data_IF_968800935071
#
_entry.id   IF_968800935071
#
_cell.length_a   1.000
_cell.length_b   1.000
_cell.length_c   1.000
_cell.angle_alpha   90.00
_cell.angle_beta   90.00
_cell.angle_gamma   90.00
#
_symmetry.space_group_name_H-M   'P 1'
#
loop_
_entity.id
_entity.type
_entity.pdbx_description
1 polymer ?
#
# COMPACT_ATOMS: atom_id res chain seq x y z
N UNK A 1 16.15 -29.84 34.72
CA UNK A 1 16.21 -30.15 33.29
C UNK A 1 14.52 -30.51 32.55
N UNK A 2 14.52 -29.55 32.25
CA UNK A 2 12.86 -30.24 30.87
C UNK A 2 13.61 -30.97 30.25
N UNK A 3 12.70 -32.29 30.01
CA UNK A 3 12.84 -33.27 29.57
C UNK A 3 12.84 -32.59 28.06
N UNK A 4 13.77 -32.48 26.75
CA UNK A 4 13.77 -32.47 25.61
C UNK A 4 12.51 -32.50 24.56
N UNK A 5 11.70 -32.15 24.42
CA UNK A 5 10.53 -32.41 23.25
C UNK A 5 11.10 -33.33 21.84
N UNK A 6 11.43 -33.61 22.22
CA UNK A 6 11.50 -35.06 20.81
C UNK A 6 10.72 -36.14 20.87
N UNK A 7 9.09 -35.95 20.78
CA UNK A 7 9.17 -37.35 20.21
C UNK A 7 7.75 -36.82 18.71
N UNK A 8 7.82 -35.42 18.93
CA UNK A 8 6.72 -35.02 18.00
C UNK A 8 6.72 -34.64 15.93
N UNK A 9 7.77 -34.25 16.04
CA UNK A 9 8.14 -34.46 14.71
C UNK A 9 8.18 -35.05 13.46
N UNK A 10 8.42 -36.36 13.64
CA UNK A 10 8.19 -37.38 12.92
C UNK A 10 6.89 -37.63 12.38
N UNK A 11 5.99 -37.36 13.47
CA UNK A 11 4.62 -38.21 13.27
C UNK A 11 3.62 -36.67 12.51
N UNK A 12 3.89 -35.41 12.97
CA UNK A 12 3.77 -34.04 12.16
C UNK A 12 4.10 -34.08 10.93
N UNK A 13 5.39 -34.65 10.16
CA UNK A 13 6.12 -34.25 8.92
C UNK A 13 5.62 -35.47 8.34
N UNK A 14 5.11 -36.15 8.63
CA UNK A 14 4.30 -37.51 7.86
C UNK A 14 3.52 -37.12 7.44
N UNK A 15 2.00 -36.63 8.43
CA UNK A 15 0.62 -35.97 8.62
C UNK A 15 1.31 -34.75 6.81
N UNK A 16 1.81 -33.63 7.04
CA UNK A 16 1.94 -32.67 6.67
C UNK A 16 2.42 -33.16 5.22
N UNK A 17 3.33 -34.45 4.66
CA UNK A 17 3.85 -34.89 3.68
C UNK A 17 2.73 -35.56 2.86
N UNK A 18 1.73 -36.21 3.24
CA UNK A 18 0.40 -36.82 3.14
C UNK A 18 -0.22 -35.58 2.78
N UNK A 19 -0.83 -34.68 3.18
CA UNK A 19 -1.79 -33.91 2.99
C UNK A 19 -1.32 -33.30 1.69
N UNK A 20 0.51 -32.32 1.59
CA UNK A 20 0.82 -32.01 0.61
C UNK A 20 0.89 -32.95 -0.80
N UNK A 21 1.09 -34.29 -0.62
CA UNK A 21 1.19 -35.00 -1.75
C UNK A 21 -0.20 -35.44 -2.52
N UNK A 22 -1.28 -35.64 -1.44
CA UNK A 22 -2.58 -35.52 -1.80
C UNK A 22 -2.94 -34.40 -3.06
N UNK A 23 -2.67 -33.31 -2.30
CA UNK A 23 -3.26 -31.97 -2.97
C UNK A 23 -2.33 -31.98 -4.20
N UNK A 24 -1.17 -31.83 -4.35
CA UNK A 24 -0.07 -32.11 -5.47
C UNK A 24 -0.80 -33.10 -6.46
N UNK A 25 -1.40 -34.15 -6.19
CA UNK A 25 -1.47 -35.45 -7.13
C UNK A 25 -2.37 -35.32 -7.43
N UNK A 26 -3.67 -34.66 -6.73
CA UNK A 26 -5.62 -34.07 -7.49
C UNK A 26 -4.92 -33.03 -8.11
N UNK A 27 -4.19 -32.23 -8.28
CA UNK A 27 -3.78 -31.25 -9.32
C UNK A 27 -3.46 -31.51 -10.64
N UNK A 28 -2.13 -32.41 -10.53
CA UNK A 28 -1.45 -33.34 -11.37
C UNK A 28 -2.65 -33.92 -12.26
N UNK A 29 -3.28 -34.83 -11.51
CA UNK A 29 -4.82 -35.46 -12.34
C UNK A 29 -5.65 -34.61 -13.17
N UNK A 30 -6.33 -33.71 -12.28
CA UNK A 30 -6.86 -32.58 -12.85
C UNK A 30 -6.50 -32.21 -14.34
N UNK A 31 -5.00 -31.13 -14.01
CA UNK A 31 -4.30 -30.90 -15.00
C UNK A 31 -4.06 -31.67 -16.08
N UNK A 32 -3.76 -32.79 -16.11
CA UNK A 32 -3.55 -33.81 -17.05
C UNK A 32 -4.93 -33.80 -17.61
N UNK A 33 -6.14 -34.34 -16.96
CA UNK A 33 -7.24 -34.67 -17.62
C UNK A 33 -7.60 -33.88 -18.47
N UNK A 34 -7.88 -32.11 -18.19
CA UNK A 34 -8.11 -30.96 -18.80
C UNK A 34 -7.19 -31.07 -20.22
N UNK A 35 -6.26 -31.33 -20.64
CA UNK A 35 -5.08 -31.85 -21.87
C UNK A 35 -5.70 -32.40 -21.87
N UNK A 36 -6.45 -33.48 -21.92
CA UNK A 36 -6.63 -34.96 -22.43
C UNK A 36 -5.43 -35.80 -22.77
N UNK A 37 -4.44 -35.95 -21.71
CA UNK A 37 -3.58 -36.54 -21.54
C UNK A 37 -3.73 -38.23 -20.43
N UNK A 38 -3.56 -38.67 -21.51
CA UNK A 38 -3.38 -40.64 -20.18
C UNK A 38 -1.58 -40.41 -19.62
N UNK A 39 -1.89 -40.64 -18.51
CA UNK A 39 -1.03 -41.33 -17.72
C UNK A 39 0.02 -41.39 -18.31
N UNK A 40 0.09 -42.60 -19.56
CA UNK A 40 1.10 -42.89 -20.23
C UNK A 40 1.95 -41.84 -20.87
N UNK A 41 1.17 -41.09 -21.72
CA UNK A 41 1.62 -40.16 -22.75
C UNK A 41 2.23 -38.86 -21.63
N UNK A 42 1.62 -38.59 -20.65
CA UNK A 42 2.64 -37.45 -19.52
C UNK A 42 3.54 -37.83 -18.82
N UNK A 43 3.91 -39.33 -18.67
CA UNK A 43 4.80 -40.19 -18.24
C UNK A 43 5.98 -40.03 -19.15
N UNK A 44 5.53 -40.53 -20.28
CA UNK A 44 6.51 -40.20 -21.89
C UNK A 44 7.60 -38.82 -21.67
N UNK A 45 6.48 -37.97 -21.57
CA UNK A 45 6.75 -36.23 -22.01
C UNK A 45 7.82 -36.32 -20.87
N UNK A 46 7.78 -36.51 -19.72
CA UNK A 46 8.90 -36.13 -18.24
C UNK A 46 9.72 -37.21 -18.10
N UNK A 47 9.66 -38.12 -18.81
CA UNK A 47 10.71 -39.55 -18.53
C UNK A 47 10.20 -40.38 -17.23
N UNK A 48 9.17 -40.53 -17.06
CA UNK A 48 8.66 -41.17 -16.05
C UNK A 48 8.06 -42.75 -16.86
N UNK A 49 7.67 -43.52 -15.72
CA UNK A 49 6.71 -44.22 -16.32
C UNK A 49 5.27 -44.38 -15.99
N UNK A 50 4.27 -44.82 -16.25
CA UNK A 50 3.08 -44.55 -16.21
C UNK A 50 2.72 -44.87 -14.92
N UNK A 51 2.73 -45.68 -14.27
CA UNK A 51 2.87 -46.63 -12.83
C UNK A 51 3.33 -45.39 -12.12
N UNK A 52 4.47 -44.86 -12.06
CA UNK A 52 4.56 -43.59 -11.66
C UNK A 52 4.10 -42.49 -11.44
N UNK A 53 3.51 -41.98 -12.84
CA UNK A 53 2.37 -41.05 -12.39
C UNK A 53 0.98 -41.45 -11.94
N UNK A 54 0.96 -42.81 -11.87
CA UNK A 54 -0.38 -42.94 -10.93
C UNK A 54 -0.22 -42.85 -9.80
N UNK A 55 1.33 -43.49 -9.13
CA UNK A 55 1.25 -42.88 -7.95
C UNK A 55 1.29 -41.43 -7.46
N UNK A 56 1.66 -40.86 -8.21
CA UNK A 56 2.00 -39.59 -8.16
C UNK A 56 0.13 -38.75 -8.14
N UNK A 57 -0.72 -38.79 -8.65
CA UNK A 57 -1.77 -38.99 -8.66
C UNK A 57 -2.47 -39.54 -7.56
N UNK A 58 -2.18 -40.74 -7.00
CA UNK A 58 -2.60 -40.98 -5.68
C UNK A 58 -1.84 -40.46 -4.52
N UNK A 59 -1.54 -39.54 -4.18
CA UNK A 59 -0.74 -39.18 -3.40
C UNK A 59 0.29 -39.44 -3.00
N UNK A 60 0.51 -40.52 -3.71
CA UNK A 60 1.71 -41.24 -3.19
C UNK A 60 2.90 -41.00 -3.58
N UNK A 61 3.10 -39.97 -4.60
CA UNK A 61 4.38 -39.27 -4.99
C UNK A 61 5.75 -39.71 -4.05
N UNK A 62 5.77 -39.76 -2.95
CA UNK A 62 6.52 -39.04 -2.54
C UNK A 62 8.36 -39.83 -1.91
N UNK A 63 8.00 -40.69 -3.12
CA UNK A 63 9.43 -40.91 -3.65
C UNK A 63 10.24 -40.00 -4.95
N UNK A 64 9.11 -39.35 -5.45
CA UNK A 64 9.28 -38.26 -6.69
C UNK A 64 10.88 -37.09 -5.99
N UNK A 65 11.63 -36.81 -7.25
CA UNK A 65 12.62 -35.78 -6.62
C UNK A 65 11.70 -34.87 -6.88
N UNK A 66 12.05 -33.65 -6.26
CA UNK A 66 11.94 -32.16 -6.71
C UNK A 66 11.73 -32.09 -8.18
N UNK A 67 13.25 -32.47 -8.84
CA UNK A 67 13.14 -32.23 -10.11
C UNK A 67 11.95 -32.93 -11.16
N UNK A 68 11.68 -33.96 -10.65
CA UNK A 68 10.39 -35.11 -11.47
C UNK A 68 9.21 -34.09 -11.22
N UNK A 69 8.99 -33.42 -10.08
CA UNK A 69 7.79 -32.81 -10.00
C UNK A 69 7.69 -31.44 -10.89
N UNK A 70 8.74 -30.85 -10.98
CA UNK A 70 8.98 -29.74 -11.48
C UNK A 70 8.67 -30.19 -13.07
N UNK A 71 9.27 -31.19 -14.18
CA UNK A 71 9.32 -31.53 -15.11
C UNK A 71 7.43 -31.79 -15.20
N UNK A 72 6.97 -32.19 -14.51
CA UNK A 72 5.65 -33.09 -14.42
C UNK A 72 4.79 -31.49 -14.35
N UNK A 73 5.29 -30.16 -13.71
CA UNK A 73 4.55 -29.27 -13.91
C UNK A 73 4.96 -28.40 -14.94
N UNK A 74 5.64 -28.29 -15.37
CA UNK A 74 6.10 -27.47 -16.63
C UNK A 74 5.36 -28.54 -17.75
N UNK A 75 5.40 -29.64 -18.25
CA UNK A 75 4.47 -30.49 -19.08
C UNK A 75 3.20 -30.08 -18.69
N UNK A 76 2.28 -29.88 -18.12
CA UNK A 76 1.45 -29.39 -17.47
C UNK A 76 1.14 -27.99 -17.65
N UNK A 77 1.75 -27.22 -17.88
CA UNK A 77 1.72 -25.38 -17.97
C UNK A 77 1.51 -25.12 -16.26
N UNK A 78 2.09 -26.22 -15.21
CA UNK A 78 2.11 -25.55 -14.20
C UNK A 78 3.40 -25.84 -13.09
N UNK A 79 3.95 -24.90 -13.29
CA UNK A 79 5.22 -24.75 -12.90
C UNK A 79 5.33 -25.07 -11.21
N UNK A 80 6.05 -26.04 -10.67
CA UNK A 80 6.17 -26.08 -9.30
C UNK A 80 6.77 -25.10 -8.28
N UNK A 81 6.03 -24.43 -7.29
CA UNK A 81 6.78 -23.78 -6.47
C UNK A 81 6.68 -24.24 -5.62
N UNK A 82 8.32 -24.21 -4.81
CA UNK A 82 8.52 -24.55 -3.20
C UNK A 82 9.04 -23.79 -2.37
N UNK A 83 7.86 -22.89 -1.38
CA UNK A 83 8.67 -22.43 -0.31
C UNK A 83 8.49 -23.02 0.99
N UNK A 84 9.03 -22.75 1.91
CA UNK A 84 8.62 -22.78 3.40
C UNK A 84 7.46 -21.89 3.34
N UNK A 85 6.37 -22.18 4.60
CA UNK A 85 5.13 -21.22 4.93
C UNK A 85 6.01 -20.36 5.36
N UNK A 86 4.90 -19.29 5.38
CA UNK A 86 5.63 -18.09 6.09
C UNK A 86 5.89 -18.23 7.48
N UNK A 87 7.41 -17.98 8.21
CA UNK A 87 7.16 -17.83 9.64
C UNK A 87 6.13 -16.95 10.15
N UNK A 88 5.56 -17.60 11.26
CA UNK A 88 4.45 -17.43 12.09
C UNK A 88 4.93 -16.03 13.18
N UNK A 89 6.24 -16.16 13.58
CA UNK A 89 6.97 -15.15 14.22
C UNK A 89 7.78 -14.40 13.14
N UNK A 90 7.88 -14.24 12.07
CA UNK A 90 8.05 -12.87 11.08
C UNK A 90 7.48 -11.78 11.19
N UNK A 91 7.34 -10.79 11.39
CA UNK A 91 6.91 -9.51 11.71
C UNK A 91 5.83 -9.57 10.04
N UNK A 92 4.54 -8.80 9.99
CA UNK A 92 4.56 -8.40 8.20
C UNK A 92 5.55 -7.66 7.70
N UNK A 93 6.03 -7.73 5.81
CA UNK A 93 6.70 -6.82 5.20
C UNK A 93 6.85 -5.53 5.47
N UNK A 94 5.00 -5.22 5.70
CA UNK A 94 5.05 -3.68 6.09
C UNK A 94 4.52 -3.27 7.60
N UNK A 95 5.60 -4.23 8.27
CA UNK A 95 5.25 -4.32 10.14
C UNK A 95 5.12 -2.68 10.54
N UNK A 96 6.46 -1.93 9.83
CA UNK A 96 6.69 -0.56 10.50
C UNK A 96 5.94 0.34 10.04
N UNK A 97 5.02 0.12 8.53
CA UNK A 97 3.98 1.03 8.37
C UNK A 97 2.66 1.16 9.53
N UNK A 98 2.60 -0.45 9.21
CA UNK A 98 1.63 -0.54 9.87
C UNK A 98 1.24 -0.35 11.53
N UNK A 99 2.45 -0.12 12.57
CA UNK A 99 2.89 0.57 13.60
C UNK A 99 2.32 1.69 13.49
N UNK A 100 3.00 2.68 12.35
CA UNK A 100 2.25 3.55 12.74
C UNK A 100 1.59 4.32 12.43
N UNK A 101 0.09 3.73 11.43
CA UNK A 101 -1.06 3.58 10.91
C UNK A 101 -1.83 2.97 12.67
N UNK A 102 -1.37 1.98 13.28
CA UNK A 102 -1.51 1.74 14.92
C UNK A 102 -1.77 2.81 15.56
N UNK A 103 -0.11 3.86 15.52
CA UNK A 103 0.02 5.02 16.63
C UNK A 103 -1.16 5.77 16.10
N UNK A 104 -1.61 6.30 14.83
CA UNK A 104 -2.23 7.31 14.45
C UNK A 104 -3.83 7.10 15.31
N UNK A 105 -4.22 5.86 14.90
CA UNK A 105 -5.49 4.97 14.79
C UNK A 105 -5.84 5.34 16.62
N UNK A 106 -5.10 4.96 17.49
CA UNK A 106 -4.62 4.85 18.60
C UNK A 106 -4.87 6.48 19.23
N UNK A 107 -3.86 7.75 18.55
CA UNK A 107 -3.95 8.81 19.32
C UNK A 107 -5.12 9.35 18.95
N UNK A 108 -5.97 9.07 17.82
CA UNK A 108 -7.16 9.59 17.34
C UNK A 108 -8.42 8.75 18.39
N UNK A 109 -8.32 7.34 18.69
CA UNK A 109 -9.34 7.17 19.48
C UNK A 109 -9.27 7.45 21.11
N UNK A 110 -8.09 7.82 21.79
CA UNK A 110 -7.95 8.78 22.52
C UNK A 110 -8.95 9.78 22.93
N UNK A 111 -8.95 10.66 21.87
CA UNK A 111 -9.46 11.57 21.92
C UNK A 111 -10.54 11.61 21.36
N UNK A 112 -11.56 10.89 21.24
CA UNK A 112 -12.90 10.26 20.79
C UNK A 112 -13.13 11.00 19.40
N UNK A 113 -12.59 10.51 18.13
CA UNK A 113 -12.51 10.89 17.04
C UNK A 113 -12.90 9.66 16.33
N UNK A 114 -13.51 9.84 15.47
CA UNK A 114 -13.96 8.76 14.68
C UNK A 114 -13.39 7.90 13.62
N UNK A 115 -12.87 6.59 13.30
CA UNK A 115 -11.62 6.29 12.58
C UNK A 115 -12.47 5.42 11.27
N UNK A 116 -11.17 5.86 10.19
CA UNK A 116 -11.37 4.93 9.28
C UNK A 116 -9.72 4.69 8.78
N UNK A 117 -9.83 3.25 8.69
CA UNK A 117 -8.53 2.45 8.12
C UNK A 117 -8.64 2.16 6.62
N UNK A 118 -7.71 2.76 5.75
CA UNK A 118 -7.85 2.90 4.19
C UNK A 118 -9.28 3.61 3.63
N UNK A 119 -9.26 4.97 3.83
CA UNK A 119 -10.27 5.48 2.90
C UNK A 119 -10.17 5.28 1.97
N UNK A 120 -11.41 4.70 0.38
CA UNK A 120 -11.13 4.88 -0.55
C UNK A 120 -11.39 6.36 -0.67
N UNK A 121 -10.31 7.02 -1.29
CA UNK A 121 -10.61 8.36 -1.72
C UNK A 121 -11.71 8.51 -3.08
N UNK A 122 -11.07 7.32 -3.63
CA UNK A 122 -12.48 6.28 -5.26
C UNK A 122 -12.71 5.24 -5.08
N UNK A 123 -13.61 4.90 -4.61
CA UNK A 123 -14.11 3.52 -4.34
C UNK A 123 -13.77 2.20 -5.84
N UNK A 124 -13.95 3.62 -6.95
CA UNK A 124 -13.68 2.51 -8.30
C UNK A 124 -12.01 1.95 -8.62
N UNK A 125 -11.04 2.99 -7.45
CA UNK A 125 -9.87 2.62 -8.07
C UNK A 125 -8.70 2.63 -6.62
N UNK A 126 -9.23 1.16 -5.98
CA UNK A 126 -8.04 0.77 -4.72
C UNK A 126 -6.49 1.28 -4.71
N UNK A 127 -6.19 1.88 -5.87
CA UNK A 127 -4.99 2.92 -5.65
C UNK A 127 -5.17 4.00 -4.86
N UNK A 128 -6.05 4.84 -4.75
CA UNK A 128 -6.69 6.12 -4.19
C UNK A 128 -6.72 6.01 -2.85
N UNK A 129 -6.02 5.10 -2.20
CA UNK A 129 -6.51 5.17 -0.42
C UNK A 129 -5.57 6.03 0.42
N UNK A 130 -6.10 6.40 1.47
CA UNK A 130 -5.64 7.49 2.39
C UNK A 130 -5.76 6.02 3.27
N UNK A 131 -3.69 6.11 3.95
CA UNK A 131 -3.74 5.04 4.89
C UNK A 131 -4.60 4.93 6.07
N UNK A 132 -4.68 6.32 7.23
CA UNK A 132 -5.39 6.76 7.79
C UNK A 132 -6.76 8.14 7.53
N UNK A 133 -7.83 7.72 7.84
CA UNK A 133 -8.71 9.04 7.92
C UNK A 133 -9.06 9.05 8.98
N UNK A 134 -9.19 10.53 9.95
CA UNK A 134 -9.87 10.76 11.07
C UNK A 134 -10.96 11.84 10.61
N UNK A 135 -12.08 11.30 11.20
CA UNK A 135 -13.28 11.56 10.50
C UNK A 135 -13.85 12.47 12.02
N UNK A 136 -13.72 13.89 12.36
CA UNK A 136 -14.22 14.82 13.39
C UNK A 136 -15.69 15.02 12.65
N UNK A 137 -16.86 14.55 13.00
CA UNK A 137 -18.24 15.41 12.64
C UNK A 137 -18.63 16.17 13.24
N UNK A 138 -18.51 16.54 14.65
CA UNK A 138 -18.51 17.45 15.84
C UNK A 138 -18.00 18.72 15.03
N UNK A 139 -16.82 18.65 14.52
CA UNK A 139 -15.51 19.72 14.55
C UNK A 139 -15.87 19.99 12.89
N UNK A 140 -16.68 18.91 12.06
CA UNK A 140 -16.86 18.62 10.77
C UNK A 140 -15.51 19.19 10.05
N UNK A 141 -14.13 17.95 10.30
CA UNK A 141 -13.06 17.93 9.90
C UNK A 141 -12.95 16.25 9.38
N UNK A 142 -11.98 16.53 8.26
CA UNK A 142 -11.37 15.26 7.56
C UNK A 142 -9.81 15.61 7.57
N UNK A 143 -9.62 14.69 8.38
CA UNK A 143 -7.63 14.76 8.85
C UNK A 143 -7.34 12.97 7.62
N UNK A 144 -6.44 13.73 6.96
CA UNK A 144 -5.91 12.62 5.91
C UNK A 144 -4.42 12.21 6.66
N UNK A 145 -4.00 11.13 6.82
CA UNK A 145 -2.68 10.73 7.25
C UNK A 145 -2.04 9.68 6.75
N UNK A 146 -1.15 10.34 6.17
CA UNK A 146 -0.44 9.24 5.08
C UNK A 146 1.30 9.03 6.01
N UNK A 147 1.39 7.56 6.47
CA UNK A 147 2.06 7.02 7.16
C UNK A 147 3.23 6.33 6.49
N UNK A 148 4.51 7.11 6.63
CA UNK A 148 5.93 6.73 5.58
C UNK A 148 7.25 5.77 6.64
N UNK A 149 7.06 5.09 6.33
CA UNK A 149 7.93 3.55 7.15
C UNK A 149 9.38 4.23 6.34
N UNK A 150 9.18 4.40 5.16
CA UNK A 150 10.39 4.84 4.00
C UNK A 150 9.86 5.50 3.08
N UNK A 151 10.88 6.73 2.67
CA UNK A 151 10.18 7.45 1.32
C UNK A 151 11.19 7.29 0.71
N UNK A 152 10.17 6.93 -0.50
CA UNK A 152 10.64 6.43 -1.97
C UNK A 152 10.92 7.70 -2.90
N UNK A 153 10.06 7.66 -3.78
CA UNK A 153 10.10 9.04 -4.33
C UNK A 153 9.35 10.31 -4.09
N UNK A 154 9.92 11.28 -3.25
CA UNK A 154 9.35 12.62 -2.63
C UNK A 154 8.54 13.01 -3.54
N UNK A 155 8.63 13.56 -4.80
CA UNK A 155 7.57 14.35 -5.91
C UNK A 155 6.65 13.33 -6.16
N UNK A 156 6.36 11.94 -6.60
CA UNK A 156 5.59 11.63 -6.93
C UNK A 156 4.34 11.13 -5.38
N UNK A 157 4.91 11.14 -4.27
CA UNK A 157 4.65 11.12 -3.02
C UNK A 157 3.56 12.18 -2.74
N UNK A 158 4.09 13.75 -2.77
CA UNK A 158 3.54 15.05 -2.87
C UNK A 158 2.10 15.07 -3.96
N UNK A 159 2.70 14.85 -4.59
CA UNK A 159 1.37 14.95 -5.98
C UNK A 159 0.42 13.89 -5.73
N UNK A 160 0.65 12.53 -5.02
CA UNK A 160 -0.30 11.70 -4.51
C UNK A 160 -1.10 12.72 -3.44
N UNK A 161 -0.13 12.71 -2.48
CA UNK A 161 -1.34 13.54 -1.40
C UNK A 161 -2.00 14.50 -1.86
N UNK A 162 -1.72 15.54 -2.64
CA UNK A 162 -2.34 16.77 -3.09
C UNK A 162 -3.78 16.03 -3.65
N UNK A 163 -3.26 14.90 -4.92
CA UNK A 163 -4.37 14.61 -5.77
C UNK A 163 -5.96 13.81 -4.74
N UNK A 164 -4.88 12.94 -3.30
CA UNK A 164 -5.93 12.97 -2.09
C UNK A 164 -6.44 13.54 -1.59
N UNK A 165 -6.07 15.41 -1.31
CA UNK A 165 -6.63 16.22 -0.58
C UNK A 165 -7.92 16.64 -1.69
N UNK A 166 -7.59 16.87 -2.87
CA UNK A 166 -8.99 17.43 -3.92
C UNK A 166 -9.46 16.25 -3.81
N UNK A 167 -9.59 15.12 -4.18
CA UNK A 167 -10.59 14.19 -4.05
C UNK A 167 -11.06 14.10 -2.89
N UNK A 168 -10.73 13.70 -1.71
CA UNK A 168 -11.45 14.27 -0.63
C UNK A 168 -12.05 15.57 -0.50
N UNK A 169 -11.66 16.57 -0.72
CA UNK A 169 -12.76 17.52 -0.88
C UNK A 169 -14.28 17.49 -1.63
N UNK A 170 -13.71 16.94 -2.96
CA UNK A 170 -15.16 17.05 -3.72
C UNK A 170 -16.01 15.56 -3.22
N UNK A 171 -15.08 14.58 -2.51
CA UNK A 171 -16.34 13.83 -1.61
C UNK A 171 -17.00 14.50 -0.82
N UNK A 172 -16.35 15.05 0.46
CA UNK A 172 -17.10 15.77 1.28
C UNK A 172 -18.31 16.64 0.51
N UNK A 173 -18.25 17.41 -0.25
CA UNK A 173 -19.07 18.06 -0.84
C UNK A 173 -20.29 17.41 -1.63
N UNK A 174 -20.12 16.18 -2.01
CA UNK A 174 -20.87 15.27 -2.62
C UNK A 174 -22.11 14.76 -1.62
N UNK A 175 -21.50 14.30 -0.81
CA UNK A 175 -22.31 13.76 0.76
C UNK A 175 -23.40 14.51 1.51
N UNK A 176 -23.24 16.49 0.85
CA UNK A 176 -23.65 17.50 1.53
C UNK A 176 -23.35 17.76 3.16
N UNK A 177 -22.28 17.76 2.98
CA UNK A 177 -21.38 17.74 4.60
C UNK A 177 -20.37 18.59 4.06
N UNK A 178 -20.09 19.80 4.18
CA UNK A 178 -18.86 20.40 4.37
C UNK A 178 -18.05 20.19 5.61
N UNK A 179 -16.85 19.25 5.24
CA UNK A 179 -15.78 18.78 5.75
C UNK A 179 -14.45 19.97 5.44
N UNK A 180 -14.32 20.31 6.59
CA UNK A 180 -12.70 20.74 6.47
C UNK A 180 -11.64 19.72 6.18
N UNK A 181 -11.29 19.79 4.93
CA UNK A 181 -10.12 18.55 4.77
C UNK A 181 -8.75 18.75 5.17
N UNK A 182 -8.08 18.25 5.98
CA UNK A 182 -6.70 18.12 6.50
C UNK A 182 -5.62 17.27 6.12
N UNK A 183 -4.53 17.70 5.39
CA UNK A 183 -3.39 16.61 5.75
C UNK A 183 -2.33 16.42 6.34
N UNK A 184 -1.57 15.12 7.05
CA UNK A 184 -0.46 15.27 7.69
C UNK A 184 0.39 14.06 7.33
N UNK A 185 1.62 13.94 7.21
CA UNK A 185 2.82 13.15 6.66
C UNK A 185 3.31 12.73 7.92
N UNK A 186 3.07 11.16 8.74
CA UNK A 186 3.53 10.82 9.43
C UNK A 186 4.53 9.97 9.55
N UNK A 187 5.97 10.87 9.39
CA UNK A 187 7.23 10.14 8.86
C UNK A 187 7.75 8.80 10.57
N UNK A 188 8.56 7.85 10.01
CA UNK A 188 9.26 7.42 10.83
C UNK A 188 10.66 7.78 10.67
N UNK A 189 10.97 8.24 11.95
CA UNK A 189 12.26 8.85 12.22
C UNK A 189 13.68 8.18 12.14
N UNK A 190 13.36 7.41 11.17
CA UNK A 190 15.00 6.46 10.76
C UNK A 190 16.14 7.32 9.88
N UNK A 191 17.37 6.95 10.37
CA UNK A 191 18.47 7.74 9.86
C UNK A 191 18.12 8.14 8.49
N UNK A 192 17.77 6.93 7.54
CA UNK A 192 17.57 7.32 5.96
C UNK A 192 16.04 8.32 5.94
N UNK A 193 15.41 8.37 6.63
CA UNK A 193 14.31 9.28 6.75
C UNK A 193 14.82 10.96 7.05
N UNK A 194 15.37 10.57 7.96
CA UNK A 194 16.22 11.85 8.50
C UNK A 194 17.14 12.57 7.31
N UNK A 195 18.08 11.62 7.24
CA UNK A 195 19.01 12.21 5.81
C UNK A 195 18.48 12.81 4.85
N UNK A 196 17.55 12.31 4.53
CA UNK A 196 16.29 12.76 2.95
C UNK A 196 15.79 14.38 3.42
N UNK A 197 15.24 14.03 4.47
CA UNK A 197 14.55 15.47 4.70
C UNK A 197 15.79 16.55 5.21
N UNK A 198 16.79 16.05 5.54
CA UNK A 198 17.78 17.12 5.77
C UNK A 198 18.44 17.50 4.58
N UNK A 199 18.40 16.25 3.72
CA UNK A 199 18.91 16.56 1.91
C UNK A 199 18.10 18.01 1.15
N UNK A 200 17.17 17.39 1.61
CA UNK A 200 16.03 18.42 0.28
C UNK A 200 15.11 19.08 1.62
N UNK A 201 15.88 20.23 2.14
CA UNK A 201 14.85 21.11 2.80
C UNK A 201 13.63 21.72 2.62
N UNK A 202 14.23 22.72 1.64
CA UNK A 202 12.97 23.67 0.95
C UNK A 202 12.19 22.72 -0.14
N UNK A 203 12.19 21.45 -0.39
CA UNK A 203 10.97 20.73 -0.83
C UNK A 203 9.97 20.32 0.04
N UNK A 204 10.63 19.95 1.18
CA UNK A 204 9.84 19.91 2.30
C UNK A 204 8.87 20.60 2.71
N UNK A 205 9.61 22.11 3.33
CA UNK A 205 9.30 22.93 3.47
C UNK A 205 7.66 23.38 3.05
N UNK A 206 7.78 23.55 1.19
CA UNK A 206 7.21 23.76 0.09
C UNK A 206 5.93 23.02 0.26
N UNK A 207 6.60 21.82 0.91
CA UNK A 207 5.05 20.45 0.44
C UNK A 207 4.29 20.24 1.96
N UNK A 208 4.95 21.04 3.19
CA UNK A 208 4.65 21.48 4.15
C UNK A 208 4.74 22.24 5.05
N UNK A 209 3.94 23.35 4.75
CA UNK A 209 3.85 24.34 5.51
C UNK A 209 3.31 24.88 6.44
N UNK A 210 2.83 23.64 7.01
CA UNK A 210 1.90 23.79 8.21
C UNK A 210 3.03 23.37 9.73
N UNK A 211 2.72 24.20 10.36
CA UNK A 211 3.44 24.24 11.79
C UNK A 211 3.03 22.61 12.06
N UNK A 212 4.32 21.70 12.58
CA UNK A 212 4.76 20.56 12.92
C UNK A 212 4.10 20.50 14.29
N UNK A 213 4.75 21.42 14.89
CA UNK A 213 4.19 21.55 16.18
C UNK A 213 2.71 21.21 16.80
N UNK A 214 1.90 22.41 16.09
CA UNK A 214 0.31 22.37 15.79
C UNK A 214 0.08 20.79 15.60
N UNK A 215 0.27 20.46 14.66
CA UNK A 215 0.16 19.18 14.39
C UNK A 215 0.25 17.99 14.73
N UNK A 216 1.22 18.01 15.46
CA UNK A 216 1.64 17.18 17.04
C UNK A 216 0.73 17.14 18.02
N UNK A 217 0.45 18.66 18.31
CA UNK A 217 -1.31 19.08 19.08
C UNK A 217 -2.32 18.06 19.19
N UNK A 218 -2.49 18.26 17.11
CA UNK A 218 -3.50 18.21 17.02
C UNK A 218 -3.95 16.36 16.88
N UNK A 219 -2.90 16.26 16.56
CA UNK A 219 -2.64 14.19 16.23
C UNK A 219 -2.50 13.61 17.79
N UNK A 220 -2.20 13.97 18.61
CA UNK A 220 -1.98 13.68 20.39
C UNK A 220 -3.13 13.77 21.45
N UNK A 221 -4.08 15.58 21.25
CA UNK A 221 -4.51 15.98 22.24
C UNK A 221 -6.06 15.96 21.62
N UNK A 222 -6.23 15.89 20.19
CA UNK A 222 -7.28 16.85 19.88
C UNK A 222 -7.06 18.41 19.59
N UNK A 223 -6.08 18.62 19.34
CA UNK A 223 -6.10 20.35 19.08
C UNK A 223 -6.77 20.52 17.73
N UNK A 224 -6.82 21.33 17.43
CA UNK A 224 -7.40 21.93 15.86
C UNK A 224 -5.94 22.09 15.03
N UNK A 225 -6.61 20.87 13.69
CA UNK A 225 -5.07 20.93 13.12
C UNK A 225 -5.26 22.11 12.22
N UNK A 226 -3.83 22.53 11.75
CA UNK A 226 -3.10 23.71 10.47
C UNK A 226 -4.47 23.32 9.49
N UNK A 227 -3.94 24.63 8.58
CA UNK A 227 -4.97 24.64 7.75
C UNK A 227 -4.13 24.05 6.41
N UNK A 228 -2.91 24.43 6.69
CA UNK A 228 -1.53 24.11 5.87
C UNK A 228 -0.99 22.43 6.00
N UNK A 229 -0.74 21.37 4.93
CA UNK A 229 -0.39 20.25 5.11
C UNK A 229 0.45 20.57 5.97
N UNK A 230 0.88 19.28 6.81
CA UNK A 230 1.98 19.03 7.97
C UNK A 230 3.04 17.80 7.77
N UNK A 231 4.22 18.23 8.26
CA UNK A 231 4.80 16.52 8.56
C UNK A 231 5.09 16.86 9.63
N UNK A 232 5.41 15.59 10.36
CA UNK A 232 5.12 14.87 11.62
C UNK A 232 6.82 14.04 11.73
N UNK A 233 7.02 13.79 13.07
CA UNK A 233 7.83 12.85 12.99
C UNK A 233 7.15 11.42 13.90
N UNK A 234 7.56 10.11 13.92
CA UNK A 234 6.78 8.83 14.46
C UNK A 234 8.80 8.49 14.73
N UNK A 235 8.72 8.33 16.47
CA UNK A 235 9.88 7.64 17.02
C UNK A 235 10.13 6.27 16.19
N UNK A 236 11.21 5.78 16.14
CA UNK A 236 11.98 4.59 15.72
C UNK A 236 10.44 3.09 15.87
N UNK A 237 10.13 3.36 17.00
CA UNK A 237 9.19 2.06 17.67
C UNK A 237 7.76 2.82 17.35
N UNK A 238 7.50 3.54 16.88
CA UNK A 238 6.35 3.87 16.48
C UNK A 238 5.37 4.61 17.88
N UNK A 239 5.66 4.96 19.04
CA UNK A 239 5.55 4.89 20.06
C UNK A 239 4.84 6.58 20.55
N UNK A 240 5.48 7.49 19.93
CA UNK A 240 5.20 8.90 20.31
C UNK A 240 5.65 9.68 18.73
N UNK A 241 5.01 10.92 18.72
CA UNK A 241 5.08 11.91 17.51
C UNK A 241 5.72 12.88 18.21
N UNK A 242 6.43 13.86 17.23
CA UNK A 242 7.37 14.77 17.25
C UNK A 242 7.36 15.70 15.91
N UNK A 243 7.71 17.24 16.66
CA UNK A 243 7.50 18.04 15.92
C UNK A 243 8.65 17.56 14.25
N UNK A 244 8.84 18.37 13.34
CA UNK A 244 9.68 18.62 12.31
C UNK A 244 9.96 19.96 12.59
N UNK A 245 11.36 20.02 12.82
CA UNK A 245 11.69 21.15 13.10
C UNK A 245 12.82 21.61 11.61
N UNK A 246 12.66 22.76 10.88
CA UNK A 246 13.49 23.03 10.03
C UNK A 246 14.90 23.32 10.97
N UNK A 247 16.19 23.23 10.08
CA UNK A 247 17.24 24.07 10.70
C UNK A 247 17.13 25.60 10.38
N UNK A 248 17.17 25.83 10.96
CA UNK A 248 17.41 27.73 11.02
C UNK A 248 18.46 28.09 10.24
N UNK A 249 19.13 28.38 9.25
CA UNK A 249 20.72 28.70 8.42
C UNK A 249 20.39 28.76 7.02
N UNK A 250 19.18 28.40 6.49
CA UNK A 250 19.29 28.53 5.56
C UNK A 250 18.56 30.01 5.07
N UNK A 251 18.48 30.96 4.47
CA UNK A 251 17.40 31.99 4.37
C UNK A 251 16.25 31.53 3.53
N UNK A 252 15.08 31.52 3.60
CA UNK A 252 14.22 31.72 3.09
C UNK A 252 13.88 32.55 1.57
N UNK A 253 14.25 31.56 0.88
CA UNK A 253 13.79 32.40 -0.82
C UNK A 253 12.14 32.51 -0.58
N UNK A 254 11.85 33.98 -0.67
CA UNK A 254 10.66 34.32 -0.36
C UNK A 254 9.57 33.46 -1.36
N UNK A 255 8.18 33.28 -1.10
CA UNK A 255 6.90 32.27 -1.44
C UNK A 255 7.00 32.63 -2.69
N UNK A 256 6.65 31.90 -3.92
CA UNK A 256 6.73 32.51 -5.41
C UNK A 256 4.77 32.82 -5.00
N UNK A 257 4.48 34.42 -5.40
CA UNK A 257 3.11 34.66 -5.53
C UNK A 257 2.36 33.92 -6.11
N UNK A 258 1.28 33.24 -5.69
CA UNK A 258 0.10 32.50 -5.99
C UNK A 258 -0.21 33.09 -7.17
N UNK A 259 -0.02 32.62 -8.20
CA UNK A 259 -0.46 32.56 -9.43
C UNK A 259 -1.95 32.99 -9.79
N UNK A 260 -2.25 33.93 -10.17
CA UNK A 260 -3.98 35.15 -10.66
C UNK A 260 -3.83 33.43 -11.24
N UNK A 261 -5.08 32.87 -10.67
CA UNK A 261 -6.01 32.15 -12.07
C UNK A 261 -6.23 33.05 -13.19
N UNK A 262 -6.09 32.55 -14.35
CA UNK A 262 -6.72 32.93 -15.50
C UNK A 262 -7.92 33.63 -15.53
N UNK A 263 -8.28 35.15 -15.76
CA UNK A 263 -8.97 35.49 -16.14
C UNK A 263 -10.17 35.03 -17.18
N UNK A 264 -11.13 34.54 -17.39
CA UNK A 264 -11.99 34.42 -18.66
C UNK A 264 -12.49 35.31 -19.21
N UNK A 265 -11.55 36.00 -20.16
CA UNK A 265 -12.02 37.22 -21.19
C UNK A 265 -12.19 36.47 -22.34
N UNK A 266 -14.04 36.57 -22.25
CA UNK A 266 -14.29 36.63 -23.54
C UNK A 266 -14.40 36.97 -24.61
N UNK A 267 -13.65 37.37 -25.23
CA UNK A 267 -13.52 38.07 -26.58
C UNK A 267 -14.29 36.96 -27.67
N UNK A 268 -15.74 37.46 -28.13
CA UNK A 268 -16.14 37.53 -29.53
C UNK A 268 -15.32 37.17 -31.08
N UNK A 269 -15.10 36.29 -30.99
CA UNK A 269 -14.83 36.69 -32.64
C UNK A 269 -15.91 36.70 -33.77
N UNK A 270 -16.17 38.28 -33.91
CA UNK A 270 -17.07 38.50 -35.18
C UNK A 270 -16.15 37.74 -36.13
N UNK A 271 -16.30 36.85 -37.18
CA UNK A 271 -16.61 36.75 -38.46
C UNK A 271 -17.86 36.97 -39.52
N UNK A 272 -17.72 38.09 -39.97
CA UNK A 272 -18.32 38.63 -40.62
C UNK A 272 -17.56 38.68 -42.40
N UNK A 273 -18.07 38.10 -43.60
CA UNK A 273 -18.05 38.43 -44.68
C UNK A 273 -17.08 38.13 -44.91
N UNK A 274 -16.88 36.55 -46.36
CA UNK A 274 -16.71 36.63 -48.04
C UNK A 274 -17.42 36.49 -48.47
N UNK A 275 -18.51 37.25 -49.30
CA UNK A 275 -18.70 37.11 -50.64
C UNK A 275 -18.18 36.68 -51.78
N UNK A 276 -18.46 35.79 -52.19
CA UNK A 276 -18.38 35.71 -54.36
C UNK A 276 -19.48 34.96 -54.60
N UNK A 277 -19.94 34.95 -55.71
CA UNK A 277 -20.97 35.52 -56.46
C UNK A 277 -21.19 34.31 -57.33
N UNK A 278 -22.20 34.12 -57.97
CA UNK A 278 -22.61 33.12 -59.55
C UNK A 278 -22.37 33.50 -60.62
N UNK A 279 -21.78 32.34 -61.54
CA UNK A 279 -22.17 32.63 -63.14
C UNK A 279 -21.24 31.86 -63.98
N UNK A 280 -21.26 31.16 -64.17
CA UNK A 280 -21.38 30.24 -65.49
C UNK A 280 -21.04 28.94 -65.76
#
# INVERSE_FOLDING_TARGET
MAPRKRPQLAPEARRRNQELLARLGAQVRQARLRRHLTQARLGARVGLGRSRISQAELGRGGGMSVDAWQRTGVALDLPLEVAFRRDPTAQPADAGHLALQELILRLAARNGISLSFELPTRPQDPACSVDVCLRDDQRRRLVLCEAWNVIGDIGAAVRSTHRKIAQAQEFTMAIDRAYAVHACWVVRASRRNRALVTRYPEVFAAAFPGSSLRWVSSLTSGADPPQLPGLVWADAASTRLFPWRRVQGQAALAPFPAGRAPSADRRQLSIAGETRRPGC
#
